data_IF_983798018563
#
_entry.id   IF_983798018563
#
_cell.length_a   1.000
_cell.length_b   1.000
_cell.length_c   1.000
_cell.angle_alpha   90.00
_cell.angle_beta   90.00
_cell.angle_gamma   90.00
#
_symmetry.space_group_name_H-M   'P 1'
#
loop_
_entity.id
_entity.type
_entity.pdbx_description
1 polymer ?
#
# COMPACT_ATOMS: atom_id res chain seq x y z
N UNK A 1 9.88 6.28 18.37
CA UNK A 1 10.11 6.98 16.47
C UNK A 1 9.51 5.82 15.89
N UNK A 2 8.79 6.47 15.14
CA UNK A 2 8.19 5.78 13.94
C UNK A 2 9.04 5.06 12.68
N UNK A 3 9.80 3.97 12.98
CA UNK A 3 10.62 3.46 11.75
C UNK A 3 9.76 3.09 10.27
N UNK A 4 10.53 4.57 9.48
CA UNK A 4 10.23 4.41 8.23
C UNK A 4 10.99 3.24 7.21
N UNK A 5 9.65 2.18 6.60
CA UNK A 5 10.60 1.41 6.25
C UNK A 5 11.65 1.12 4.91
N UNK A 6 12.56 0.39 4.53
CA UNK A 6 13.45 1.19 3.15
C UNK A 6 12.05 0.88 2.16
N UNK A 7 12.63 1.53 1.14
CA UNK A 7 11.77 0.99 0.02
C UNK A 7 11.69 -0.19 -0.72
N UNK A 8 12.39 -1.00 -0.72
CA UNK A 8 12.33 -2.65 -0.80
C UNK A 8 10.93 -3.26 -0.04
N UNK A 9 11.00 -2.83 1.35
CA UNK A 9 10.05 -4.00 2.45
C UNK A 9 9.00 -3.23 2.29
N UNK A 10 8.80 -2.00 1.79
CA UNK A 10 7.27 -1.04 1.75
C UNK A 10 6.93 -1.66 -0.07
N UNK A 11 8.00 -2.03 -1.11
CA UNK A 11 7.49 -2.53 -2.55
C UNK A 11 6.63 -3.79 -1.94
N UNK A 12 7.67 -4.67 -1.35
CA UNK A 12 7.42 -6.31 -1.03
C UNK A 12 5.99 -5.77 -0.41
N UNK A 13 5.93 -5.22 0.63
CA UNK A 13 4.44 -5.68 1.44
C UNK A 13 3.55 -4.70 0.79
N UNK A 14 3.59 -3.65 -0.62
CA UNK A 14 2.62 -3.80 -1.36
C UNK A 14 2.27 -4.70 -2.47
N UNK A 15 2.93 -5.69 -3.01
CA UNK A 15 2.90 -6.82 -4.01
C UNK A 15 2.45 -7.81 -2.72
N UNK A 16 2.65 -8.07 -1.47
CA UNK A 16 2.04 -8.96 -0.92
C UNK A 16 0.58 -8.11 -0.27
N UNK A 17 0.20 -6.87 -0.16
CA UNK A 17 -1.16 -6.40 -0.13
C UNK A 17 -2.05 -6.75 -1.31
N UNK A 18 -2.00 -6.70 -2.53
CA UNK A 18 -2.40 -7.08 -3.73
C UNK A 18 -2.20 -8.23 -4.05
N UNK A 19 -1.84 -9.35 -3.90
CA UNK A 19 -2.01 -10.82 -3.23
C UNK A 19 -3.30 -11.02 -2.42
N UNK A 20 -3.09 -10.26 -1.30
CA UNK A 20 -4.10 -10.55 -0.24
C UNK A 20 -5.46 -9.90 -0.52
N UNK A 21 -5.20 -8.89 -1.33
CA UNK A 21 -6.73 -8.49 -1.82
C UNK A 21 -7.44 -8.65 -2.84
N UNK A 22 -6.72 -9.67 -3.83
CA UNK A 22 -7.04 -10.68 -5.04
C UNK A 22 -7.37 -12.36 -4.32
N UNK A 23 -7.04 -12.27 -3.14
CA UNK A 23 -7.91 -13.56 -2.59
C UNK A 23 -9.36 -13.21 -1.83
N UNK A 24 -9.01 -12.26 -1.51
CA UNK A 24 -10.03 -11.93 -0.48
C UNK A 24 -11.41 -11.26 -1.50
N UNK A 25 -10.91 -10.77 -2.79
CA UNK A 25 -12.05 -10.42 -3.69
C UNK A 25 -12.73 -11.74 -4.50
N UNK A 26 -11.61 -12.85 -4.72
CA UNK A 26 -11.85 -13.89 -4.90
C UNK A 26 -12.98 -14.91 -3.71
N UNK A 27 -12.30 -14.91 -2.52
CA UNK A 27 -13.01 -15.74 -1.37
C UNK A 27 -13.88 -15.22 -0.74
N UNK A 28 -14.30 -13.78 -0.38
CA UNK A 28 -15.48 -13.11 0.36
C UNK A 28 -15.74 -12.26 -0.56
N UNK A 29 -15.59 -11.51 -1.24
CA UNK A 29 -16.47 -11.34 -2.49
C UNK A 29 -17.05 -11.56 -3.44
N UNK A 30 -16.54 -12.68 -3.69
CA UNK A 30 -16.99 -13.77 -4.69
C UNK A 30 -17.03 -13.26 -6.14
N UNK A 31 -15.58 -12.57 -6.10
CA UNK A 31 -15.09 -12.35 -7.59
C UNK A 31 -15.49 -11.15 -8.36
N UNK A 32 -16.12 -10.37 -6.78
CA UNK A 32 -16.87 -8.32 -7.71
C UNK A 32 -15.29 -8.07 -6.74
N UNK A 33 -15.10 -6.91 -7.60
CA UNK A 33 -14.10 -6.05 -7.40
C UNK A 33 -14.47 -5.58 -5.76
N UNK A 34 -13.62 -5.03 -5.24
CA UNK A 34 -13.24 -4.20 -4.03
C UNK A 34 -13.08 -2.04 -4.74
N UNK A 35 -14.15 -1.42 -4.61
CA UNK A 35 -13.63 -0.43 -4.79
C UNK A 35 -12.68 0.35 -3.20
N UNK A 36 -12.30 -0.19 -2.35
CA UNK A 36 -12.22 0.43 -1.14
C UNK A 36 -10.70 -0.62 -1.16
N UNK A 37 -10.19 -0.94 -2.44
CA UNK A 37 -8.82 -1.17 -2.22
C UNK A 37 -7.59 -0.70 -1.60
N UNK A 38 -7.46 0.91 -1.80
CA UNK A 38 -6.58 1.59 -0.98
C UNK A 38 -7.14 1.52 0.30
N UNK A 39 -8.08 1.38 0.94
CA UNK A 39 -8.10 1.29 2.35
C UNK A 39 -7.30 0.20 2.50
N UNK A 40 -7.81 -1.38 1.87
CA UNK A 40 -7.34 -2.18 2.32
C UNK A 40 -5.80 -2.53 2.25
N UNK A 41 -5.00 -2.07 1.51
CA UNK A 41 -3.70 -1.83 1.15
C UNK A 41 -3.35 -1.33 2.34
N UNK A 42 -3.76 -0.04 2.82
CA UNK A 42 -3.16 0.70 3.83
C UNK A 42 -3.29 -0.15 5.18
N UNK A 43 -4.05 -0.63 5.47
CA UNK A 43 -4.44 -1.54 6.75
C UNK A 43 -3.78 -2.75 6.62
N UNK A 44 -3.05 -3.44 5.24
CA UNK A 44 -2.39 -4.43 5.27
C UNK A 44 -0.96 -4.08 5.66
N UNK A 45 -0.02 -3.09 5.00
CA UNK A 45 1.28 -2.15 4.84
C UNK A 45 1.45 -2.23 6.55
N UNK A 46 0.32 -1.04 6.87
CA UNK A 46 0.50 -0.52 8.46
C UNK A 46 0.38 -1.86 9.51
N UNK A 47 -0.34 -2.65 9.60
CA UNK A 47 -0.31 -4.61 9.94
C UNK A 47 1.26 -4.84 10.15
N UNK A 48 1.53 -4.72 8.75
CA UNK A 48 2.90 -5.67 8.56
C UNK A 48 3.79 -5.17 8.96
N UNK A 49 4.48 -3.64 8.63
CA UNK A 49 5.19 -2.56 8.77
C UNK A 49 5.22 -1.93 10.13
N UNK A 50 4.31 -1.93 10.54
CA UNK A 50 4.24 -0.85 11.87
C UNK A 50 3.24 0.28 11.20
N UNK A 51 3.18 0.98 12.24
CA UNK A 51 2.21 2.51 12.27
C UNK A 51 3.16 3.27 12.01
N UNK A 52 4.15 3.59 10.87
CA UNK A 52 5.06 4.70 9.97
C UNK A 52 4.23 5.46 9.42
N UNK A 53 2.50 5.82 8.89
CA UNK A 53 1.90 6.74 8.75
C UNK A 53 0.82 6.58 9.56
N UNK A 54 -0.29 7.43 9.62
CA UNK A 54 -1.66 7.41 9.89
C UNK A 54 -2.30 6.66 8.17
N UNK A 55 -3.55 6.15 9.03
CA UNK A 55 -3.76 5.30 7.94
C UNK A 55 -4.67 6.44 6.60
N UNK A 56 -5.16 7.39 7.38
CA UNK A 56 -5.92 7.89 6.05
C UNK A 56 -4.65 8.95 5.30
N UNK A 57 -3.81 9.01 5.63
CA UNK A 57 -2.72 9.50 5.01
C UNK A 57 -2.06 8.19 4.16
N UNK A 58 -1.85 7.14 4.32
CA UNK A 58 -1.62 5.82 4.10
C UNK A 58 -2.31 5.82 2.53
N UNK A 59 -3.74 5.72 2.70
CA UNK A 59 -5.08 5.38 2.01
C UNK A 59 -5.10 6.37 0.78
N UNK A 60 -4.62 7.52 1.05
CA UNK A 60 -4.81 8.78 0.15
C UNK A 60 -3.37 8.59 -0.86
N UNK A 61 -2.30 8.41 -0.31
CA UNK A 61 -0.88 8.48 -0.87
C UNK A 61 -1.10 6.93 -1.90
N UNK A 62 -1.53 6.13 -1.52
CA UNK A 62 -2.05 4.81 -2.20
C UNK A 62 -3.05 5.25 -3.45
N UNK A 63 -4.08 5.72 -3.30
CA UNK A 63 -5.00 6.57 -4.35
C UNK A 63 -4.44 7.44 -5.25
N UNK A 64 -3.33 8.09 -4.84
CA UNK A 64 -2.79 9.55 -5.43
C UNK A 64 -1.46 8.57 -6.17
N UNK A 65 -0.96 7.41 -5.75
CA UNK A 65 -0.03 6.78 -6.64
C UNK A 65 0.01 6.69 -8.19
N UNK A 66 1.03 6.82 -8.88
CA UNK A 66 1.33 6.94 -10.21
C UNK A 66 0.84 5.57 -10.49
N UNK A 67 -0.07 5.11 -12.04
CA UNK A 67 -0.28 3.69 -12.30
C UNK A 67 0.79 3.81 -13.69
N UNK A 68 1.53 2.69 -12.91
CA UNK A 68 2.35 2.33 -14.11
C UNK A 68 2.34 0.73 -13.87
N UNK A 69 3.25 -0.33 -15.00
CA UNK A 69 3.82 -1.08 -15.22
C UNK A 69 4.04 -2.09 -13.61
N UNK A 70 5.09 -1.06 -12.81
CA UNK A 70 5.37 -1.61 -11.54
C UNK A 70 4.62 -1.08 -10.67
N UNK A 71 3.14 -0.84 -10.44
CA UNK A 71 2.88 0.16 -9.48
C UNK A 71 3.03 -0.10 -8.50
N UNK A 72 3.33 -1.56 -8.17
CA UNK A 72 4.16 -1.16 -6.34
C UNK A 72 5.40 -0.51 -5.61
N UNK A 73 6.34 -0.41 -6.61
CA UNK A 73 7.65 0.09 -7.12
C UNK A 73 7.14 1.41 -6.75
N UNK A 74 6.47 1.82 -8.20
CA UNK A 74 6.22 3.43 -8.10
C UNK A 74 5.15 4.15 -6.87
N UNK A 75 4.32 3.43 -6.61
CA UNK A 75 3.30 3.91 -5.23
C UNK A 75 4.51 3.80 -3.91
N UNK A 76 5.41 3.04 -4.29
CA UNK A 76 6.02 2.84 -2.35
C UNK A 76 7.31 4.09 -2.45
N UNK A 77 7.72 4.58 -3.84
CA UNK A 77 8.52 5.50 -4.23
C UNK A 77 7.68 7.35 -3.63
N UNK A 78 6.28 6.73 -4.27
CA UNK A 78 5.56 7.80 -4.08
C UNK A 78 5.25 7.89 -2.74
N UNK A 79 4.85 7.25 -1.55
CA UNK A 79 4.43 7.34 -0.38
C UNK A 79 5.79 7.88 0.28
N UNK A 80 7.30 7.25 -0.08
CA UNK A 80 8.49 7.90 0.77
C UNK A 80 8.84 9.03 0.59
N UNK A 81 8.40 9.88 -0.86
CA UNK A 81 8.55 10.92 -1.50
C UNK A 81 7.30 12.12 -0.15
N UNK A 82 5.99 11.43 -0.02
CA UNK A 82 4.83 12.22 0.73
C UNK A 82 5.34 11.94 2.22
N UNK A 83 6.25 10.74 2.74
CA UNK A 83 6.78 11.07 4.10
C UNK A 83 7.90 12.25 4.65
N UNK A 84 8.46 12.38 3.19
CA UNK A 84 9.25 13.09 3.90
C UNK A 84 10.75 12.56 3.57
N UNK A 85 11.07 11.56 2.98
CA UNK A 85 12.09 11.04 2.75
C UNK A 85 12.62 11.10 1.24
N UNK A 86 11.71 11.51 0.29
CA UNK A 86 12.51 11.41 -1.15
C UNK A 86 13.05 12.90 -1.91
N UNK A 87 14.33 12.78 -0.99
CA UNK A 87 15.46 13.50 -1.66
C UNK A 87 16.47 12.80 -1.98
#
# INVERSE_FOLDING_TARGET
>A
MTNVPAIGELTEALKAAGAAHHEYEQTVLNGVRHEEWATFYAAYVLGRLGDFAQPSNMTKWLTEAPLTQNWAESAAAHILSEIGLGR
#
